data_IF_621662690758
#
_entry.id   IF_621662690758
#
_cell.length_a   1.000
_cell.length_b   1.000
_cell.length_c   1.000
_cell.angle_alpha   90.00
_cell.angle_beta   90.00
_cell.angle_gamma   90.00
#
_symmetry.space_group_name_H-M   'P 1'
#
loop_
_entity.id
_entity.type
_entity.pdbx_description
1 polymer ?
#
# COMPACT_ATOMS: atom_id res chain seq x y z
N UNK A 1 -2.43 24.50 11.86
CA UNK A 1 -3.01 23.49 11.55
C UNK A 1 -2.21 23.47 9.90
N UNK A 2 -1.08 22.20 9.31
CA UNK A 2 -0.43 22.40 8.25
C UNK A 2 -1.21 22.38 7.06
N UNK A 3 -1.20 23.02 6.13
CA UNK A 3 -1.88 23.13 4.70
C UNK A 3 -1.83 21.30 4.33
N UNK A 4 -1.05 21.42 4.62
CA UNK A 4 -0.36 19.23 3.85
C UNK A 4 -1.82 18.40 4.67
N UNK A 5 -2.62 18.52 6.11
CA UNK A 5 -3.65 17.83 6.19
C UNK A 5 -4.41 18.41 6.30
N UNK A 6 -5.07 18.86 4.78
CA UNK A 6 -6.41 18.98 4.10
C UNK A 6 -6.89 17.27 3.61
N UNK A 7 -7.65 16.30 4.39
CA UNK A 7 -8.35 15.54 3.89
C UNK A 7 -9.24 16.08 3.14
N UNK A 8 -9.86 14.76 1.92
CA UNK A 8 -11.17 14.71 1.26
C UNK A 8 -11.40 13.48 0.99
N UNK A 9 -12.74 13.86 0.61
CA UNK A 9 -13.40 12.81 0.63
C UNK A 9 -13.96 12.58 -0.83
N UNK A 10 -13.92 11.62 -1.18
CA UNK A 10 -13.99 11.01 -3.15
C UNK A 10 -15.48 10.25 -2.70
N UNK A 11 -16.42 11.10 -3.70
CA UNK A 11 -18.08 10.47 -3.33
C UNK A 11 -18.06 9.83 -5.00
N UNK A 12 -18.74 8.82 -5.31
CA UNK A 12 -18.77 8.18 -6.86
C UNK A 12 -19.80 7.93 -6.15
N UNK A 13 -20.90 8.75 -6.94
CA UNK A 13 -22.62 7.96 -7.29
C UNK A 13 -23.13 8.62 -8.35
N UNK A 14 -23.94 8.23 -9.10
CA UNK A 14 -24.44 8.42 -10.48
C UNK A 14 -26.00 9.01 -10.35
N UNK A 15 -26.55 8.83 -9.08
CA UNK A 15 -28.17 9.39 -8.64
C UNK A 15 -27.37 10.87 -7.97
N UNK A 16 -27.62 12.16 -8.75
CA UNK A 16 -27.48 13.36 -8.40
C UNK A 16 -27.62 13.85 -7.02
N UNK A 17 -29.67 13.37 -6.77
CA UNK A 17 -29.89 13.50 -5.17
C UNK A 17 -29.18 13.21 -3.93
N UNK A 18 -28.65 12.10 -4.28
CA UNK A 18 -28.17 11.26 -3.31
C UNK A 18 -26.50 11.74 -3.04
N UNK A 19 -25.83 11.79 -4.35
CA UNK A 19 -24.74 12.63 -4.26
C UNK A 19 -25.29 13.97 -3.45
N UNK A 20 -25.34 14.95 -4.06
CA UNK A 20 -25.58 16.16 -2.85
C UNK A 20 -26.30 15.82 -1.44
N UNK A 21 -26.72 14.72 -0.99
CA UNK A 21 -27.28 15.02 -0.10
C UNK A 21 -26.05 14.08 1.04
N UNK A 22 -25.44 13.33 0.38
CA UNK A 22 -24.26 13.08 1.26
C UNK A 22 -22.76 13.85 1.06
N UNK A 23 -23.07 14.48 0.81
CA UNK A 23 -22.12 15.87 0.13
C UNK A 23 -22.64 17.20 0.94
N UNK A 24 -23.79 17.40 1.33
CA UNK A 24 -24.12 18.25 2.19
C UNK A 24 -23.93 17.33 3.92
N UNK A 25 -24.33 16.52 3.89
CA UNK A 25 -23.91 15.43 4.82
C UNK A 25 -22.44 15.95 5.61
N UNK A 26 -21.27 15.98 4.42
CA UNK A 26 -19.90 15.30 4.76
C UNK A 26 -19.23 16.48 4.87
N UNK A 27 -20.05 18.06 4.62
CA UNK A 27 -19.51 19.03 4.36
C UNK A 27 -20.10 19.70 5.90
N UNK A 28 -21.44 19.35 6.28
CA UNK A 28 -21.82 20.03 8.04
C UNK A 28 -20.92 19.89 8.49
N UNK A 29 -20.33 18.53 8.70
CA UNK A 29 -18.99 17.65 9.76
C UNK A 29 -17.81 18.51 9.50
N UNK A 30 -17.96 19.22 8.30
CA UNK A 30 -16.06 20.35 8.42
C UNK A 30 -15.17 18.90 7.85
N UNK A 31 -15.84 18.01 6.77
CA UNK A 31 -14.94 17.28 5.76
C UNK A 31 -15.64 17.71 4.24
N UNK A 32 -14.14 17.92 3.79
CA UNK A 32 -14.31 18.45 1.90
C UNK A 32 -14.74 17.46 1.44
N UNK A 33 -15.54 17.51 0.35
CA UNK A 33 -16.02 16.38 -0.28
C UNK A 33 -15.88 17.24 -1.74
N UNK A 34 -14.74 15.75 -2.87
CA UNK A 34 -15.55 16.09 -4.41
C UNK A 34 -15.94 15.08 -4.63
N UNK A 35 -17.19 15.58 -5.11
CA UNK A 35 -18.47 14.48 -5.29
C UNK A 35 -18.04 14.41 -7.32
N UNK A 36 -18.34 13.27 -7.44
CA UNK A 36 -18.05 12.77 -9.08
C UNK A 36 -19.50 11.97 -9.53
N UNK A 37 -19.57 11.95 -10.83
CA UNK A 37 -21.02 10.75 -11.11
C UNK A 37 -20.21 9.76 -11.48
N UNK A 38 -19.21 9.43 -11.71
CA UNK A 38 -18.60 8.19 -11.87
C UNK A 38 -16.98 7.90 -11.58
N UNK A 39 -16.69 6.71 -12.18
CA UNK A 39 -14.84 6.55 -11.72
C UNK A 39 -14.11 7.59 -12.56
N UNK A 40 -14.79 8.12 -14.29
CA UNK A 40 -13.85 8.07 -15.10
C UNK A 40 -13.40 9.80 -14.77
N UNK A 41 -15.25 10.60 -14.20
CA UNK A 41 -14.51 11.68 -13.33
C UNK A 41 -13.78 12.02 -11.89
N UNK A 42 -13.57 10.58 -11.50
CA UNK A 42 -12.83 10.37 -10.49
C UNK A 42 -11.34 10.40 -10.66
N UNK A 43 -10.87 9.88 -11.53
CA UNK A 43 -9.89 9.39 -11.95
C UNK A 43 -9.43 10.79 -12.54
N UNK A 44 -9.76 11.33 -13.27
CA UNK A 44 -9.81 12.85 -13.98
C UNK A 44 -9.26 13.85 -13.04
N UNK A 45 -9.94 14.05 -11.49
CA UNK A 45 -10.12 14.86 -10.87
C UNK A 45 -9.24 14.24 -9.49
N UNK A 46 -8.88 12.95 -9.53
CA UNK A 46 -8.06 12.54 -8.24
C UNK A 46 -6.58 13.69 -7.89
N UNK A 47 -6.43 13.81 -6.75
CA UNK A 47 -5.19 14.90 -6.55
C UNK A 47 -3.99 14.05 -5.74
N UNK A 48 -3.02 13.73 -6.33
CA UNK A 48 -1.67 13.05 -5.92
C UNK A 48 -1.39 13.35 -4.43
N UNK A 49 -1.12 12.65 -3.78
CA UNK A 49 -0.60 13.13 -1.92
C UNK A 49 -1.96 13.65 -1.14
N UNK A 50 -3.07 13.68 -1.31
CA UNK A 50 -4.11 14.30 -0.94
C UNK A 50 -4.66 13.09 0.18
N UNK A 51 -4.86 13.49 1.45
CA UNK A 51 -4.98 12.53 1.79
C UNK A 51 -6.70 12.46 1.85
N UNK A 52 -7.29 11.20 1.57
CA UNK A 52 -8.43 10.92 1.55
C UNK A 52 -8.78 9.49 1.63
N UNK A 53 -10.47 9.32 1.72
CA UNK A 53 -11.18 8.06 1.52
C UNK A 53 -12.22 7.95 -0.06
N UNK A 54 -12.55 7.06 -0.18
CA UNK A 54 -13.67 7.04 -1.50
C UNK A 54 -15.04 6.71 -1.07
N UNK A 55 -15.76 7.03 -0.94
CA UNK A 55 -17.32 6.94 -1.06
C UNK A 55 -18.08 6.50 -2.35
N UNK A 56 -18.17 5.19 -2.64
CA UNK A 56 -18.13 4.45 -3.82
C UNK A 56 -19.97 3.38 -3.64
N UNK A 57 -20.86 4.66 -4.31
CA UNK A 57 -22.03 4.10 -4.27
C UNK A 57 -22.33 2.85 -5.39
N UNK A 58 -22.39 1.99 -5.39
CA UNK A 58 -22.66 0.52 -6.27
C UNK A 58 -24.02 -0.09 -6.37
N UNK A 59 -24.73 0.12 -7.97
CA UNK A 59 -25.61 -0.53 -8.38
C UNK A 59 -25.62 -1.84 -8.15
N UNK A 60 -26.96 -2.98 -7.89
CA UNK A 60 -27.01 -4.18 -8.07
C UNK A 60 -26.30 -5.05 -9.70
N UNK A 61 -26.63 -6.36 -9.93
CA UNK A 61 -25.17 -6.92 -10.29
C UNK A 61 -25.12 -6.62 -11.71
N UNK A 62 -24.16 -6.69 -12.35
CA UNK A 62 -23.25 -6.24 -13.49
C UNK A 62 -22.22 -5.73 -13.46
N UNK A 63 -22.07 -4.52 -13.14
CA UNK A 63 -21.27 -3.52 -13.67
C UNK A 63 -20.41 -2.77 -12.41
N UNK A 64 -19.20 -3.60 -12.03
CA UNK A 64 -18.21 -2.52 -11.61
C UNK A 64 -17.55 -2.32 -10.39
N UNK A 65 -18.09 -2.75 -9.64
CA UNK A 65 -17.48 -3.04 -7.82
C UNK A 65 -15.80 -3.17 -8.43
N UNK A 66 -15.61 -4.30 -8.91
CA UNK A 66 -14.69 -5.52 -9.15
C UNK A 66 -13.63 -4.33 -9.93
N UNK A 67 -14.32 -3.87 -11.19
CA UNK A 67 -13.59 -3.16 -12.28
C UNK A 67 -13.14 -1.52 -11.48
N UNK A 68 -13.75 -1.26 -10.50
CA UNK A 68 -13.21 -0.22 -9.61
C UNK A 68 -12.11 -0.21 -9.27
N UNK A 69 -12.10 -1.02 -8.59
CA UNK A 69 -10.73 -1.12 -7.48
C UNK A 69 -9.74 -1.61 -8.38
N UNK A 70 -9.96 -2.52 -9.59
CA UNK A 70 -9.20 -2.30 -10.30
C UNK A 70 -8.49 -1.41 -11.24
N UNK A 71 -9.16 -0.71 -11.43
CA UNK A 71 -9.07 0.55 -12.09
C UNK A 71 -7.98 1.78 -10.72
N UNK A 72 -8.34 2.47 -9.87
CA UNK A 72 -7.69 2.78 -8.59
C UNK A 72 -6.51 2.20 -8.87
N UNK A 73 -5.89 0.65 -8.64
CA UNK A 73 -5.08 0.03 -8.96
C UNK A 73 -4.00 0.51 -10.43
N UNK A 74 -4.71 0.12 -11.16
CA UNK A 74 -3.77 0.71 -12.54
C UNK A 74 -3.26 1.96 -12.96
N UNK A 75 -3.90 2.67 -11.84
CA UNK A 75 -3.87 4.17 -12.05
C UNK A 75 -2.85 4.41 -10.53
N UNK A 76 -2.07 3.35 -9.75
CA UNK A 76 -1.32 4.12 -8.59
C UNK A 76 -2.25 4.30 -7.24
N UNK A 77 -3.62 4.76 -7.30
CA UNK A 77 -4.76 5.09 -6.64
C UNK A 77 -4.67 4.57 -5.23
N UNK A 78 -4.18 4.62 -4.13
CA UNK A 78 -4.46 3.66 -3.05
C UNK A 78 -5.34 4.53 -2.05
N UNK A 79 -6.28 4.62 -2.11
CA UNK A 79 -7.70 5.01 -1.12
C UNK A 79 -8.07 4.34 -0.77
N UNK A 80 -8.45 4.21 0.78
CA UNK A 80 -9.17 3.34 1.37
C UNK A 80 -10.77 3.23 0.71
N UNK A 81 -11.70 2.74 0.24
CA UNK A 81 -12.80 2.48 -0.66
C UNK A 81 -14.07 2.25 0.02
N UNK A 82 -14.99 2.88 0.72
CA UNK A 82 -16.14 2.37 1.58
C UNK A 82 -17.12 1.80 0.39
N UNK A 83 -17.89 0.89 0.34
CA UNK A 83 -18.64 0.32 -0.52
C UNK A 83 -20.35 0.80 0.35
N UNK A 84 -20.76 1.65 -1.14
CA UNK A 84 -22.47 1.93 -0.68
C UNK A 84 -23.18 1.39 -1.14
N UNK A 85 -24.30 0.69 -1.42
CA UNK A 85 -25.41 -0.13 -1.63
C UNK A 85 -26.60 -0.33 -1.43
N UNK A 86 -27.58 -0.27 -2.37
CA UNK A 86 -28.72 -0.31 -2.06
C UNK A 86 -29.56 -1.82 -1.74
N UNK A 87 -28.65 -2.75 -2.80
CA UNK A 87 -29.04 -4.68 -2.46
C UNK A 87 -27.62 -4.99 -2.26
N UNK A 88 -27.38 -4.85 -0.64
CA UNK A 88 -26.63 -5.59 -0.21
C UNK A 88 -26.85 -7.27 0.30
N UNK A 89 -26.58 -8.20 -0.47
CA UNK A 89 -26.40 -9.65 -0.24
C UNK A 89 -25.01 -9.75 0.55
N UNK A 90 -24.86 -10.49 1.87
CA UNK A 90 -23.46 -11.14 2.48
C UNK A 90 -22.80 -11.52 1.32
N UNK A 91 -22.94 -12.22 0.32
CA UNK A 91 -22.18 -12.98 -1.04
C UNK A 91 -21.49 -11.63 -1.55
N UNK A 92 -22.37 -10.29 -1.63
CA UNK A 92 -21.68 -9.05 -2.59
C UNK A 92 -20.67 -8.28 -1.81
N UNK A 93 -20.89 -8.40 0.26
CA UNK A 93 -20.28 -7.50 0.70
C UNK A 93 -19.15 -8.53 1.00
N UNK A 94 -19.15 -9.63 1.33
CA UNK A 94 -17.59 -10.71 1.24
C UNK A 94 -17.11 -10.29 0.21
N UNK A 95 -17.69 -10.55 -1.22
CA UNK A 95 -16.94 -10.41 -2.14
C UNK A 95 -15.83 -8.82 -2.32
N UNK A 96 -16.73 -7.71 -2.07
CA UNK A 96 -16.73 -6.81 -1.83
C UNK A 96 -15.06 -6.23 -1.11
N UNK A 97 -15.08 -7.06 0.34
CA UNK A 97 -13.88 -6.86 0.98
C UNK A 97 -12.86 -7.69 0.97
N UNK A 98 -13.17 -8.90 0.43
CA UNK A 98 -11.96 -9.67 -0.52
C UNK A 98 -11.01 -8.94 -1.74
N UNK A 99 -12.05 -8.08 -1.93
CA UNK A 99 -11.08 -7.27 -3.05
C UNK A 99 -10.63 -5.70 -2.45
N UNK A 100 -10.63 -5.58 -1.55
CA UNK A 100 -9.79 -4.60 -0.56
C UNK A 100 -10.48 -3.39 -0.50
N UNK A 101 -12.00 -3.70 -0.06
CA UNK A 101 -13.11 -2.74 0.29
C UNK A 101 -12.39 -2.83 2.20
N UNK A 102 -12.30 -1.21 2.46
CA UNK A 102 -12.32 -0.96 3.68
C UNK A 102 -13.62 -1.27 4.58
N UNK A 103 -14.62 -1.06 3.97
CA UNK A 103 -15.94 -1.07 4.60
C UNK A 103 -16.96 -1.23 3.50
N UNK A 104 -17.99 -1.33 3.89
CA UNK A 104 -19.17 -1.89 3.19
C UNK A 104 -20.62 -1.42 4.47
N UNK A 105 -21.57 -0.68 3.37
CA UNK A 105 -22.52 -0.02 4.29
C UNK A 105 -24.02 -0.54 3.06
N UNK A 106 -24.55 -0.88 3.62
CA UNK A 106 -26.25 -1.19 2.43
C UNK A 106 -27.25 0.10 3.55
N UNK A 107 -27.79 0.70 2.27
CA UNK A 107 -29.25 1.33 2.47
C UNK A 107 -30.19 0.63 2.95
N UNK A 108 -31.07 1.10 3.57
CA UNK A 108 -30.65 2.82 4.06
C UNK A 108 -29.62 2.36 5.38
N UNK A 109 -29.25 3.44 5.57
CA UNK A 109 -28.20 3.43 6.91
C UNK A 109 -28.24 4.92 7.84
N UNK A 110 -27.75 4.72 8.60
CA UNK A 110 -27.67 5.72 9.62
C UNK A 110 -26.53 6.96 9.27
N UNK A 111 -27.27 7.80 8.98
CA UNK A 111 -25.89 8.72 9.34
C UNK A 111 -24.36 9.19 10.09
N UNK A 112 -24.60 8.87 11.27
CA UNK A 112 -24.04 8.36 12.06
C UNK A 112 -22.64 7.01 11.69
N UNK A 113 -23.27 5.70 11.31
CA UNK A 113 -22.63 4.98 10.93
C UNK A 113 -22.06 5.32 9.66
N UNK A 114 -22.29 6.28 8.89
CA UNK A 114 -21.27 6.52 7.20
C UNK A 114 -20.57 7.71 7.75
N UNK A 115 -20.32 8.44 8.93
CA UNK A 115 -19.63 9.77 9.43
C UNK A 115 -18.36 8.37 10.11
N UNK A 116 -18.74 7.55 10.90
CA UNK A 116 -17.97 6.55 11.66
C UNK A 116 -17.11 5.58 10.48
N UNK A 117 -17.66 5.24 9.60
CA UNK A 117 -16.77 4.33 8.77
C UNK A 117 -15.72 5.62 7.60
N UNK A 118 -16.60 6.84 7.59
CA UNK A 118 -15.71 7.92 7.18
C UNK A 118 -14.47 8.07 7.64
N UNK A 119 -14.64 8.16 9.08
CA UNK A 119 -13.54 8.67 10.03
C UNK A 119 -12.46 7.62 10.15
N UNK A 120 -12.79 6.53 10.14
CA UNK A 120 -12.11 5.01 10.23
C UNK A 120 -10.98 5.33 8.80
N UNK A 121 -12.02 5.24 7.88
CA UNK A 121 -11.32 5.12 6.61
C UNK A 121 -10.10 6.00 6.36
N UNK A 122 -10.64 7.83 6.92
CA UNK A 122 -9.67 8.90 6.54
C UNK A 122 -8.25 8.30 7.82
N UNK A 123 -8.65 7.42 9.14
CA UNK A 123 -7.66 6.97 9.62
C UNK A 123 -6.49 6.10 9.21
N UNK A 124 -7.28 5.27 8.80
CA UNK A 124 -6.28 4.37 7.47
C UNK A 124 -5.19 4.92 6.40
N UNK A 125 -6.37 5.90 6.03
CA UNK A 125 -5.57 7.13 5.04
C UNK A 125 -4.13 7.35 5.66
N UNK A 126 -4.12 8.02 6.86
CA UNK A 126 -2.94 8.17 7.52
C UNK A 126 -2.11 7.27 7.50
N UNK A 127 -2.45 5.71 7.86
CA UNK A 127 -1.43 5.17 7.92
C UNK A 127 -0.51 4.38 6.74
N UNK A 128 -1.30 4.02 5.74
CA UNK A 128 -0.78 3.86 4.26
C UNK A 128 -0.06 5.19 4.00
N UNK A 129 -0.30 6.23 4.44
CA UNK A 129 0.58 7.28 3.57
C UNK A 129 2.05 7.41 4.34
N UNK A 130 1.52 7.12 5.95
CA UNK A 130 3.08 7.33 6.47
C UNK A 130 3.83 5.92 5.69
N UNK A 131 3.33 4.92 6.01
CA UNK A 131 4.00 3.69 5.62
C UNK A 131 4.97 3.88 3.95
N UNK A 132 4.15 4.39 2.91
CA UNK A 132 4.39 4.63 1.51
C UNK A 132 5.53 5.98 1.44
N UNK A 133 5.33 7.18 2.32
CA UNK A 133 6.55 7.63 2.49
C UNK A 133 7.32 7.36 2.79
N UNK A 134 7.28 6.56 4.18
CA UNK A 134 8.79 5.72 4.83
C UNK A 134 9.25 4.84 3.68
N UNK A 135 8.58 4.21 2.79
CA UNK A 135 9.21 3.11 1.74
C UNK A 135 9.72 4.20 0.34
N UNK A 136 9.10 5.42 0.28
CA UNK A 136 9.89 6.10 -0.66
C UNK A 136 10.78 6.46 -0.69
N UNK A 137 11.31 7.07 1.14
CA UNK A 137 12.26 7.61 1.40
C UNK A 137 13.55 6.23 1.56
N UNK A 138 13.18 5.01 1.71
CA UNK A 138 14.19 3.85 1.82
C UNK A 138 14.74 3.69 0.61
N UNK A 139 13.63 3.86 -0.17
CA UNK A 139 14.34 3.35 -2.08
C UNK A 139 15.09 4.71 -2.05
N UNK A 140 14.55 5.92 -1.71
CA UNK A 140 15.92 6.65 -2.26
C UNK A 140 17.47 6.63 -1.60
N UNK A 141 17.22 6.46 -0.06
CA UNK A 141 17.99 5.47 0.26
C UNK A 141 19.03 4.94 -0.77
N UNK A 142 18.54 3.88 -0.86
CA UNK A 142 18.92 2.86 -1.52
C UNK A 142 19.62 2.79 -2.91
N UNK A 143 18.35 4.25 -3.65
CA UNK A 143 19.19 4.12 -4.96
C UNK A 143 20.46 5.12 -5.06
N UNK A 144 20.84 5.58 -3.41
CA UNK A 144 22.17 6.31 -3.52
C UNK A 144 23.45 5.10 -3.34
N UNK A 145 23.14 3.91 -2.97
CA UNK A 145 23.90 2.78 -2.76
C UNK A 145 24.71 3.04 -4.44
N UNK A 146 26.47 2.44 -4.88
CA UNK A 146 26.80 1.87 -5.65
C UNK A 146 26.57 0.37 -5.83
N UNK A 147 26.47 -0.41 -6.84
CA UNK A 147 25.66 -1.56 -6.98
C UNK A 147 26.40 -2.53 -6.64
N UNK A 148 27.84 -2.19 -5.97
CA UNK A 148 28.31 -3.41 -5.28
C UNK A 148 28.02 -3.09 -3.67
N UNK A 149 27.83 -1.94 -3.42
CA UNK A 149 27.19 -2.20 -1.73
C UNK A 149 25.57 -2.65 -2.22
N UNK A 150 24.98 -2.10 -3.36
CA UNK A 150 23.34 -3.08 -3.46
C UNK A 150 23.73 -4.47 -3.29
N UNK A 151 24.66 -5.25 -3.98
CA UNK A 151 25.00 -6.64 -3.89
C UNK A 151 25.38 -7.25 -2.19
N UNK A 152 25.92 -6.31 -1.58
CA UNK A 152 26.49 -6.56 -0.38
C UNK A 152 25.04 -6.28 0.68
N UNK A 153 24.49 -5.22 0.41
CA UNK A 153 23.14 -4.93 0.99
C UNK A 153 22.27 -6.48 1.46
N UNK A 154 22.27 -6.34 -0.18
CA UNK A 154 21.41 -8.35 -0.18
C UNK A 154 21.87 -9.23 0.37
N UNK A 155 23.02 -9.37 0.17
CA UNK A 155 23.67 -10.65 1.01
C UNK A 155 23.69 -10.06 2.45
N UNK A 156 23.98 -9.35 3.38
CA UNK A 156 23.63 -9.35 4.43
C UNK A 156 21.79 -9.13 4.99
N UNK A 157 21.30 -8.94 4.33
CA UNK A 157 19.82 -8.62 4.24
C UNK A 157 19.40 -10.77 4.36
N UNK A 158 20.34 -11.28 3.62
CA UNK A 158 20.08 -12.60 3.38
C UNK A 158 20.89 -13.31 4.60
N UNK A 159 21.47 -12.59 5.14
CA UNK A 159 21.57 -13.48 6.76
C UNK A 159 23.23 -13.39 6.42
N UNK A 160 23.88 -13.68 5.45
CA UNK A 160 25.44 -14.25 5.47
C UNK A 160 26.36 -13.21 6.34
N UNK A 161 27.56 -14.04 6.59
CA UNK A 161 28.71 -13.12 7.43
C UNK A 161 29.39 -12.40 6.10
N UNK A 162 30.92 -11.82 7.09
CA UNK A 162 31.17 -10.83 5.96
C UNK A 162 32.30 -12.37 5.02
N UNK A 163 32.43 -13.02 5.66
CA UNK A 163 33.11 -14.50 5.35
C UNK A 163 32.52 -15.15 3.94
N UNK A 164 31.67 -15.59 4.00
CA UNK A 164 30.57 -15.68 2.97
C UNK A 164 30.23 -14.65 1.80
N UNK A 165 30.08 -13.54 2.36
CA UNK A 165 29.92 -12.39 1.47
C UNK A 165 30.95 -11.98 0.44
N UNK A 166 32.41 -12.12 1.18
CA UNK A 166 33.49 -12.21 0.68
C UNK A 166 33.71 -13.34 -0.72
N UNK A 167 33.15 -14.45 -0.43
CA UNK A 167 33.07 -15.60 -1.17
C UNK A 167 32.30 -15.36 -2.27
N UNK A 168 30.85 -15.03 -2.20
CA UNK A 168 30.01 -15.45 -3.15
C UNK A 168 30.28 -13.89 -4.15
N UNK A 169 30.55 -13.10 -3.69
CA UNK A 169 31.30 -11.44 -4.35
C UNK A 169 33.12 -11.52 -4.68
N UNK A 170 33.24 -12.03 -4.40
CA UNK A 170 34.62 -12.63 -5.30
C UNK A 170 35.48 -11.23 -4.63
N UNK A 171 35.50 -10.80 -3.42
CA UNK A 171 36.12 -9.86 -2.63
C UNK A 171 37.16 -10.16 -0.91
N UNK A 172 37.62 -9.06 -0.97
CA UNK A 172 38.41 -9.78 0.27
C UNK A 172 36.95 -9.47 1.45
N UNK A 173 37.42 -9.96 2.87
CA UNK A 173 37.14 -9.64 3.81
C UNK A 173 36.97 -7.90 4.19
N UNK A 174 38.44 -7.33 4.39
CA UNK A 174 38.58 -5.95 4.28
C UNK A 174 37.60 -5.28 3.56
N UNK A 175 37.67 -5.06 2.22
CA UNK A 175 36.50 -4.59 1.22
C UNK A 175 35.32 -5.31 1.42
N UNK A 176 34.78 -6.40 1.90
CA UNK A 176 33.17 -6.67 2.24
C UNK A 176 32.66 -5.14 3.35
N UNK A 177 33.46 -5.31 4.45
CA UNK A 177 33.76 -4.62 5.85
C UNK A 177 33.83 -2.81 5.11
N UNK A 178 34.82 -2.37 4.35
CA UNK A 178 34.32 -1.23 3.82
C UNK A 178 33.09 -1.19 3.23
N UNK A 179 32.39 -2.16 2.33
CA UNK A 179 31.34 -1.59 2.01
C UNK A 179 29.84 -1.83 2.90
N UNK A 180 30.05 -2.59 3.61
CA UNK A 180 29.26 -2.29 4.93
C UNK A 180 29.12 -1.27 5.64
N UNK A 181 30.32 -0.81 6.11
CA UNK A 181 29.90 0.43 6.69
C UNK A 181 29.45 1.66 5.62
N UNK A 182 29.95 1.62 4.29
CA UNK A 182 29.26 2.43 3.73
C UNK A 182 27.97 2.40 3.46
N UNK A 183 27.04 1.17 3.56
CA UNK A 183 25.90 0.86 3.41
C UNK A 183 25.16 1.18 4.63
N UNK A 184 25.89 1.28 5.51
CA UNK A 184 25.22 1.37 7.06
C UNK A 184 24.89 2.49 6.86
N UNK A 185 26.18 3.40 6.58
CA UNK A 185 26.34 5.27 6.36
C UNK A 185 25.00 5.74 5.70
N UNK A 186 24.92 5.53 4.61
CA UNK A 186 23.96 5.60 3.35
C UNK A 186 22.49 5.41 3.23
N UNK A 187 22.45 4.06 4.18
CA UNK A 187 21.19 3.94 4.77
C UNK A 187 20.50 4.36 5.67
N UNK A 188 21.13 5.34 6.49
CA UNK A 188 21.09 5.92 7.84
C UNK A 188 20.77 4.41 8.95
N UNK A 189 21.46 3.61 8.73
CA UNK A 189 21.12 2.56 9.84
C UNK A 189 21.90 2.65 11.45
N UNK A 190 21.39 2.66 12.43
CA UNK A 190 22.05 2.56 13.43
C UNK A 190 22.29 1.26 14.06
N UNK A 191 21.96 0.13 13.62
CA UNK A 191 22.02 -1.19 13.91
C UNK A 191 22.04 -2.24 12.71
N UNK A 192 22.62 -3.11 12.67
CA UNK A 192 22.26 -4.35 11.48
C UNK A 192 20.37 -4.87 11.79
N UNK A 193 20.27 -4.76 13.15
CA UNK A 193 18.27 -5.50 12.90
C UNK A 193 17.92 -3.98 12.05
N UNK A 194 18.44 -2.82 11.99
CA UNK A 194 17.57 -1.85 11.36
C UNK A 194 17.55 -2.00 10.41
N UNK A 195 18.55 -2.61 9.52
CA UNK A 195 19.13 -2.00 7.93
C UNK A 195 18.04 -3.31 7.70
N UNK A 196 18.15 -4.44 8.08
CA UNK A 196 17.52 -5.69 7.59
C UNK A 196 15.95 -5.37 8.00
N UNK A 197 15.66 -4.40 8.60
CA UNK A 197 14.19 -3.91 8.78
C UNK A 197 13.78 -2.78 7.58
N UNK A 198 14.40 -2.62 6.93
CA UNK A 198 14.55 -1.64 5.94
C UNK A 198 14.71 -2.53 5.02
N UNK A 199 15.41 -3.13 4.53
CA UNK A 199 15.71 -4.35 3.88
C UNK A 199 14.47 -4.60 3.13
N UNK A 200 13.40 -5.42 4.50
CA UNK A 200 12.17 -6.19 4.21
C UNK A 200 11.30 -4.68 3.60
N UNK A 201 10.96 -3.68 4.42
CA UNK A 201 10.06 -2.78 3.88
C UNK A 201 10.25 -2.31 2.28
N UNK A 202 11.29 -2.67 1.98
CA UNK A 202 11.78 -2.27 0.48
C UNK A 202 11.43 -3.78 -0.67
N UNK A 203 11.09 -4.71 0.22
CA UNK A 203 10.74 -6.04 -0.61
C UNK A 203 12.62 -6.56 -1.23
N UNK A 204 13.23 -5.92 -1.13
CA UNK A 204 14.47 -6.64 -1.37
C UNK A 204 14.99 -8.19 -0.52
N UNK A 205 14.20 -8.54 0.31
CA UNK A 205 14.38 -10.05 0.57
C UNK A 205 12.78 -10.84 0.24
N UNK A 206 12.53 -11.40 -0.93
CA UNK A 206 12.09 -12.05 -0.96
C UNK A 206 11.71 -13.28 0.08
N UNK A 207 11.53 -13.34 0.98
CA UNK A 207 11.55 -14.07 2.38
C UNK A 207 11.64 -15.56 2.32
N UNK A 208 10.93 -16.06 1.39
CA UNK A 208 9.95 -17.47 0.97
C UNK A 208 9.81 -17.88 -0.21
N UNK A 209 10.38 -17.52 -1.76
CA UNK A 209 10.74 -18.44 -2.54
C UNK A 209 11.66 -18.65 -2.72
N UNK A 210 13.10 -18.90 -2.15
CA UNK A 210 14.38 -19.08 -2.52
C UNK A 210 14.56 -20.11 -1.72
N UNK A 211 13.55 -20.41 -0.35
CA UNK A 211 13.99 -21.57 0.47
C UNK A 211 13.51 -23.44 -0.15
N UNK A 212 12.80 -23.22 -0.68
CA UNK A 212 12.10 -24.35 -1.69
C UNK A 212 12.48 -24.72 -3.02
N UNK A 213 13.31 -23.40 -3.42
CA UNK A 213 13.79 -24.18 -4.19
C UNK A 213 15.72 -24.79 -4.05
N UNK A 214 16.39 -24.57 -3.12
CA UNK A 214 17.14 -25.05 -2.22
C UNK A 214 17.23 -26.51 -1.39
N UNK A 215 15.98 -26.84 -1.01
CA UNK A 215 15.49 -27.87 -0.69
C UNK A 215 15.24 -29.18 -1.57
N UNK A 216 14.69 -28.56 -2.70
CA UNK A 216 14.30 -29.96 -3.57
C UNK A 216 15.61 -29.91 -4.59
N UNK A 217 16.51 -29.56 -4.73
CA UNK A 217 18.34 -30.39 -4.71
C UNK A 217 18.67 -31.17 -4.31
N UNK A 218 18.45 -31.79 -2.99
CA UNK A 218 18.90 -32.59 -2.10
C UNK A 218 18.74 -33.71 -2.04
N UNK A 219 17.72 -34.31 -2.86
CA UNK A 219 17.12 -35.72 -2.75
C UNK A 219 16.54 -36.10 -4.29
N UNK A 220 17.75 -36.12 -5.02
CA UNK A 220 17.98 -37.85 -5.86
C UNK A 220 18.92 -38.45 -5.21
N UNK A 221 19.00 -39.61 -4.77
CA UNK A 221 19.97 -40.77 -5.27
C UNK A 221 20.30 -41.39 -6.15
N UNK A 222 22.05 -41.68 -5.92
CA UNK A 222 21.76 -42.56 -7.47
C UNK A 222 21.68 -43.32 -7.46
N UNK A 223 20.92 -43.82 -9.15
CA UNK A 223 20.48 -44.92 -10.05
C UNK A 223 21.47 -45.39 -9.90
N UNK A 224 21.57 -46.79 -9.40
CA UNK A 224 22.07 -48.03 -9.80
C UNK A 224 21.93 -49.16 -10.54
#
# INVERSE_FOLDING_TARGET
>A
MNPTDATLVYLVNDDPMLRNALQSLLESVGLRTLACADVDELLTAYQPDTLGCLLLDVRPPGRNTLSVQQRLREHDIDLPVIIITGHGDVAMAVTAMKQGALDFLEKPFNEQLLLDCVHHALAEARVRRRARVRRQELHRRFNTLTPREQDVLRQIAAGLSNREIAEVLNLSRKTVEVHRAKVMEKMRADSLSQLIRMAMAMDILKLYDDLDACATSRDEPPCA
#
